data_IF_483327829256
#
_entry.id   IF_483327829256
#
_cell.length_a   1.000
_cell.length_b   1.000
_cell.length_c   1.000
_cell.angle_alpha   90.00
_cell.angle_beta   90.00
_cell.angle_gamma   90.00
#
_symmetry.space_group_name_H-M   'P 1'
#
loop_
_entity.id
_entity.type
_entity.pdbx_description
1 polymer ?
#
# COMPACT_ATOMS: atom_id res chain seq x y z
N UNK A 1 -1.83 12.71 -3.71
CA UNK A 1 -2.90 13.45 -2.21
C UNK A 1 -1.95 13.79 -1.35
N UNK A 2 -1.93 15.12 -1.42
CA UNK A 2 -1.34 16.10 -0.60
C UNK A 2 -1.58 16.09 1.01
N UNK A 3 -0.47 15.68 1.81
CA UNK A 3 -0.93 15.46 3.44
C UNK A 3 -1.36 16.62 4.41
N UNK A 4 -2.99 16.83 4.12
CA UNK A 4 -3.62 17.88 5.03
C UNK A 4 -3.00 17.64 6.86
N UNK A 5 -3.12 16.44 6.44
CA UNK A 5 -3.06 15.79 8.16
C UNK A 5 -1.56 16.53 8.64
N UNK A 6 -0.75 17.14 7.62
CA UNK A 6 0.62 17.51 8.62
C UNK A 6 0.61 18.57 8.94
N UNK A 7 -0.24 19.79 8.50
CA UNK A 7 -0.02 21.22 8.30
C UNK A 7 -1.44 21.68 9.91
N UNK A 8 -2.54 20.94 10.21
CA UNK A 8 -3.52 21.49 10.64
C UNK A 8 -3.93 19.94 11.61
N UNK A 9 -4.05 20.51 12.96
CA UNK A 9 -4.77 19.17 14.08
C UNK A 9 -6.61 19.73 13.77
N UNK A 10 -6.92 18.44 13.99
CA UNK A 10 -8.32 18.16 14.31
C UNK A 10 -9.01 19.76 14.95
N UNK A 11 -8.75 19.71 15.56
CA UNK A 11 -9.31 20.80 16.67
C UNK A 11 -9.14 22.19 15.57
N UNK A 12 -8.09 22.36 14.86
CA UNK A 12 -8.26 24.21 13.62
C UNK A 12 -9.03 23.84 12.90
N UNK A 13 -8.94 22.30 12.61
CA UNK A 13 -10.39 22.26 10.99
C UNK A 13 -12.11 22.15 11.72
N UNK A 14 -12.08 21.87 12.88
CA UNK A 14 -12.93 22.33 13.40
C UNK A 14 -13.63 23.91 13.61
N UNK A 15 -12.73 24.72 14.38
CA UNK A 15 -12.82 26.01 14.08
C UNK A 15 -12.83 26.50 12.95
N UNK A 16 -12.46 26.28 11.71
CA UNK A 16 -12.68 26.52 10.48
C UNK A 16 -14.13 26.40 10.07
N UNK A 17 -14.32 25.34 9.97
CA UNK A 17 -15.83 24.55 9.48
C UNK A 17 -17.01 25.37 10.49
N UNK A 18 -16.81 25.78 12.04
CA UNK A 18 -17.69 26.28 12.50
C UNK A 18 -17.88 27.71 12.06
N UNK A 19 -16.83 28.19 11.88
CA UNK A 19 -16.62 29.49 10.91
C UNK A 19 -17.49 29.49 9.75
N UNK A 20 -17.49 28.71 9.34
CA UNK A 20 -18.32 28.42 7.94
C UNK A 20 -19.22 28.11 8.15
N UNK A 21 -20.06 27.32 9.07
CA UNK A 21 -20.96 27.30 9.40
C UNK A 21 -22.23 28.95 10.78
N UNK A 22 -21.52 29.35 11.04
CA UNK A 22 -21.76 30.65 11.13
C UNK A 22 -21.48 32.12 10.25
N UNK A 23 -21.65 31.86 9.15
CA UNK A 23 -21.42 32.46 8.15
C UNK A 23 -20.52 33.74 8.20
N UNK A 24 -19.03 33.68 8.68
CA UNK A 24 -18.06 34.21 9.21
C UNK A 24 -17.03 34.23 8.36
N UNK A 25 -16.59 32.70 7.68
CA UNK A 25 -15.73 32.31 6.68
C UNK A 25 -16.89 31.96 5.93
N UNK A 26 -15.58 32.20 4.17
CA UNK A 26 -16.19 31.95 3.31
C UNK A 26 -15.04 30.45 2.72
N UNK A 27 -16.29 29.84 2.43
CA UNK A 27 -15.44 28.48 1.45
C UNK A 27 -14.31 28.22 0.81
N UNK A 28 -13.90 29.36 0.07
CA UNK A 28 -12.95 29.70 -1.00
C UNK A 28 -11.75 30.15 0.22
N UNK A 29 -11.75 30.64 1.31
CA UNK A 29 -10.68 31.00 1.93
C UNK A 29 -10.60 30.16 2.81
N UNK A 30 -11.49 29.02 3.25
CA UNK A 30 -10.92 28.05 4.18
C UNK A 30 -10.26 26.91 3.03
N UNK A 31 -11.01 26.82 2.20
CA UNK A 31 -9.88 25.86 1.23
C UNK A 31 -8.62 26.46 0.46
N UNK A 32 -8.42 27.39 0.75
CA UNK A 32 -7.05 28.06 0.23
C UNK A 32 -5.75 27.72 1.58
N UNK A 33 -6.57 28.42 3.02
CA UNK A 33 -6.03 27.92 4.16
C UNK A 33 -5.71 26.94 4.32
N UNK A 34 -6.76 25.81 4.30
CA UNK A 34 -5.82 24.49 4.25
C UNK A 34 -5.37 24.02 3.49
N UNK A 35 -5.46 24.31 1.96
CA UNK A 35 -4.99 23.58 0.47
C UNK A 35 -5.86 22.60 0.39
N UNK A 36 -7.22 22.42 0.25
CA UNK A 36 -7.79 21.20 0.24
C UNK A 36 -8.05 21.79 -1.27
N UNK A 37 -9.03 20.52 -1.80
CA UNK A 37 -9.84 20.66 -3.11
C UNK A 37 -11.38 20.88 -2.55
N UNK A 38 -12.37 21.54 -3.20
CA UNK A 38 -13.68 21.43 -2.88
C UNK A 38 -14.28 20.16 -2.61
N UNK A 39 -13.97 19.02 -3.54
CA UNK A 39 -14.72 17.74 -3.24
C UNK A 39 -14.44 17.41 -1.07
N UNK A 40 -13.26 18.03 -1.21
CA UNK A 40 -12.34 17.57 0.33
C UNK A 40 -12.98 17.96 1.38
N UNK A 41 -13.87 19.70 0.80
CA UNK A 41 -14.07 20.27 1.99
C UNK A 41 -15.52 20.12 2.39
N UNK A 42 -16.03 19.75 1.66
CA UNK A 42 -17.76 18.80 1.17
C UNK A 42 -17.62 17.59 2.18
N UNK A 43 -16.87 17.17 1.83
CA UNK A 43 -16.54 15.50 2.76
C UNK A 43 -16.19 16.04 4.17
N UNK A 44 -15.64 16.91 4.49
CA UNK A 44 -15.20 17.24 5.79
C UNK A 44 -16.53 18.15 6.51
N UNK A 45 -16.72 18.76 5.54
CA UNK A 45 -18.03 19.54 6.41
C UNK A 45 -19.42 18.91 6.72
N UNK A 46 -19.13 17.50 5.74
CA UNK A 46 -20.59 16.32 6.12
C UNK A 46 -19.58 15.61 7.34
N UNK A 47 -18.90 15.08 7.73
CA UNK A 47 -18.39 14.59 8.51
C UNK A 47 -18.65 15.40 10.17
N UNK A 48 -18.01 16.34 10.24
CA UNK A 48 -18.65 17.76 11.09
C UNK A 48 -19.59 17.64 11.21
N UNK A 49 -20.20 17.89 10.31
CA UNK A 49 -21.82 17.89 10.91
C UNK A 49 -22.83 16.74 11.44
N UNK A 50 -22.06 15.81 10.61
CA UNK A 50 -22.72 14.01 11.37
C UNK A 50 -22.39 14.19 12.45
N UNK A 51 -21.57 14.31 13.06
CA UNK A 51 -21.01 14.13 14.66
C UNK A 51 -19.47 15.37 15.12
N UNK A 52 -19.95 16.48 15.44
CA UNK A 52 -18.86 17.81 15.77
C UNK A 52 -17.97 17.32 16.78
N UNK A 53 -18.24 16.66 18.07
CA UNK A 53 -17.80 16.04 19.29
C UNK A 53 -16.69 14.93 18.88
N UNK A 54 -16.99 14.26 17.84
CA UNK A 54 -16.20 12.98 17.25
C UNK A 54 -15.06 13.18 16.49
N UNK A 55 -15.44 14.16 15.60
CA UNK A 55 -14.48 14.38 14.92
C UNK A 55 -13.37 14.83 14.83
N UNK A 56 -12.09 13.75 13.95
CA UNK A 56 -11.01 13.62 14.43
C UNK A 56 -10.24 13.13 12.59
N UNK A 57 -9.15 13.86 12.54
CA UNK A 57 -8.60 13.74 11.10
C UNK A 57 -7.24 12.96 11.11
N UNK A 58 -7.90 11.96 11.95
CA UNK A 58 -6.57 10.81 12.31
C UNK A 58 -7.05 9.90 11.20
N UNK A 59 -5.85 9.91 10.49
CA UNK A 59 -5.58 9.04 9.33
C UNK A 59 -5.23 7.77 9.72
N UNK A 60 -6.64 6.69 10.30
CA UNK A 60 -6.48 5.44 10.20
C UNK A 60 -6.18 4.66 9.23
N UNK A 61 -4.92 4.23 8.64
CA UNK A 61 -4.98 3.09 7.76
C UNK A 61 -4.88 1.27 8.55
N UNK A 62 -6.46 1.47 7.95
CA UNK A 62 -7.25 -0.40 8.42
C UNK A 62 -6.35 -1.51 7.31
N UNK A 63 -5.42 -1.09 6.54
CA UNK A 63 -4.89 -2.19 6.18
C UNK A 63 -3.47 -2.52 7.14
N UNK A 64 -3.32 -3.95 7.68
CA UNK A 64 -2.11 -4.63 7.97
C UNK A 64 -1.14 -4.62 6.93
N UNK A 65 -0.58 -3.25 6.80
CA UNK A 65 0.92 -3.35 6.24
C UNK A 65 1.82 -4.51 6.12
N UNK A 66 1.76 -5.42 6.97
CA UNK A 66 1.93 -7.16 6.64
C UNK A 66 1.56 -8.16 6.68
N UNK A 67 1.93 -8.85 5.30
CA UNK A 67 1.49 -10.17 5.78
C UNK A 67 1.70 -10.85 7.10
N UNK A 68 0.42 -11.58 7.25
CA UNK A 68 0.20 -12.42 8.76
C UNK A 68 1.82 -13.57 8.26
N UNK A 69 2.59 -13.75 9.64
CA UNK A 69 3.86 -13.99 9.63
C UNK A 69 3.65 -15.43 9.52
N UNK A 70 2.58 -16.42 9.11
CA UNK A 70 2.32 -17.57 9.43
C UNK A 70 2.34 -17.69 7.32
N UNK A 71 1.77 -16.53 6.30
CA UNK A 71 1.76 -16.49 5.24
C UNK A 71 3.56 -16.16 4.56
N UNK A 72 4.18 -15.33 5.70
CA UNK A 72 5.58 -15.18 5.41
C UNK A 72 6.49 -16.62 5.00
N UNK A 73 6.50 -17.46 6.10
CA UNK A 73 6.57 -18.50 6.78
C UNK A 73 6.58 -19.82 5.17
N UNK A 74 5.08 -19.38 4.76
CA UNK A 74 4.46 -20.38 3.86
C UNK A 74 5.60 -20.22 2.12
N UNK A 75 5.54 -18.58 2.44
CA UNK A 75 6.20 -18.15 1.08
C UNK A 75 7.60 -18.85 0.89
N UNK A 76 8.36 -18.56 1.93
CA UNK A 76 9.42 -18.59 2.46
C UNK A 76 10.22 -19.89 2.03
N UNK A 77 9.47 -21.12 2.53
CA UNK A 77 9.49 -22.52 2.52
C UNK A 77 9.06 -22.86 1.03
N UNK A 78 8.31 -22.06 0.24
CA UNK A 78 7.83 -22.73 -1.49
C UNK A 78 9.15 -21.82 -1.90
N UNK A 79 10.17 -20.55 -1.71
CA UNK A 79 10.65 -20.01 -2.19
C UNK A 79 12.06 -21.10 -1.93
N UNK A 80 12.35 -21.65 -0.80
CA UNK A 80 13.50 -22.33 -0.75
C UNK A 80 13.15 -23.93 -1.21
N UNK A 81 11.97 -24.69 -1.92
CA UNK A 81 11.78 -25.34 -2.71
C UNK A 81 12.42 -25.59 -3.89
N UNK A 82 11.77 -23.86 -4.26
CA UNK A 82 12.19 -23.72 -5.93
C UNK A 82 13.59 -23.54 -6.01
N UNK A 83 14.19 -22.96 -4.64
CA UNK A 83 15.72 -22.95 -4.95
C UNK A 83 16.42 -24.10 -4.74
N UNK A 84 16.43 -24.70 -4.27
CA UNK A 84 16.47 -26.22 -4.30
C UNK A 84 16.27 -27.00 -6.16
N UNK A 85 15.38 -26.70 -6.69
CA UNK A 85 15.42 -26.69 -7.73
C UNK A 85 15.88 -26.58 -8.91
N UNK A 86 16.69 -25.38 -8.90
CA UNK A 86 17.27 -24.19 -9.82
C UNK A 86 18.57 -24.83 -9.32
N UNK A 87 19.15 -25.38 -8.11
CA UNK A 87 20.56 -25.39 -7.64
C UNK A 87 20.98 -26.85 -8.07
N UNK A 88 19.98 -27.43 -8.10
CA UNK A 88 20.38 -29.15 -8.91
C UNK A 88 20.90 -29.01 -9.95
N UNK A 89 22.31 -29.42 -10.14
CA UNK A 89 22.71 -29.37 -11.63
C UNK A 89 22.04 -30.61 -12.57
N UNK A 90 21.59 -31.84 -11.66
CA UNK A 90 20.97 -32.85 -12.50
C UNK A 90 19.73 -32.66 -13.20
N UNK A 91 19.55 -31.31 -12.85
CA UNK A 91 17.50 -30.76 -13.70
C UNK A 91 18.12 -29.84 -14.41
N UNK A 92 17.21 -30.07 -15.72
CA UNK A 92 17.66 -28.86 -16.78
C UNK A 92 17.05 -27.72 -16.09
N UNK A 93 17.09 -27.37 -15.22
CA UNK A 93 15.91 -26.04 -14.34
C UNK A 93 16.79 -25.15 -14.21
N UNK A 94 16.79 -23.88 -14.93
CA UNK A 94 17.78 -22.66 -15.06
C UNK A 94 17.10 -21.30 -14.02
N UNK A 95 15.67 -21.41 -13.93
CA UNK A 95 15.11 -20.25 -13.01
C UNK A 95 14.31 -20.57 -12.63
N UNK A 96 13.44 -19.69 -11.83
CA UNK A 96 12.63 -19.68 -10.22
C UNK A 96 11.33 -19.97 -11.34
N UNK A 97 10.30 -20.69 -11.32
CA UNK A 97 8.95 -20.55 -11.86
C UNK A 97 7.99 -19.90 -10.74
N UNK A 98 7.90 -18.66 -10.63
CA UNK A 98 6.70 -17.52 -9.51
C UNK A 98 5.21 -18.23 -9.83
N UNK A 99 5.18 -18.83 -10.83
CA UNK A 99 3.59 -19.33 -11.10
C UNK A 99 3.40 -20.68 -10.85
N UNK A 100 4.05 -21.66 -10.70
CA UNK A 100 4.32 -22.70 -10.27
C UNK A 100 4.20 -22.63 -8.06
N UNK A 101 5.07 -21.81 -7.79
CA UNK A 101 5.24 -21.32 -6.14
C UNK A 101 3.70 -21.07 -5.61
N UNK A 102 2.91 -20.14 -6.73
CA UNK A 102 1.89 -18.94 -6.58
C UNK A 102 0.11 -20.22 -6.56
N UNK A 103 0.52 -21.27 -7.63
CA UNK A 103 -0.15 -22.74 -7.68
C UNK A 103 -0.06 -23.33 -6.27
N UNK A 104 0.93 -23.71 -5.85
CA UNK A 104 1.04 -23.93 -4.69
C UNK A 104 0.64 -23.92 -3.21
N UNK A 105 0.95 -22.55 -2.88
CA UNK A 105 0.23 -21.32 -2.23
C UNK A 105 -1.31 -21.31 -1.95
N UNK A 106 -1.62 -21.42 -3.45
CA UNK A 106 -2.80 -21.43 -3.11
C UNK A 106 -3.93 -22.62 -2.64
N UNK A 107 -3.01 -24.00 -3.29
CA UNK A 107 -3.65 -25.09 -2.40
C UNK A 107 -2.89 -25.17 -0.94
N UNK A 108 -2.56 -24.13 -0.27
CA UNK A 108 -2.16 -24.30 1.08
C UNK A 108 -3.34 -23.12 1.72
N UNK A 109 -4.23 -22.30 0.96
CA UNK A 109 -4.81 -21.50 1.05
C UNK A 109 -4.51 -20.27 1.23
N UNK A 110 -3.08 -19.94 0.93
CA UNK A 110 -2.72 -18.56 0.74
C UNK A 110 -2.39 -18.16 -0.93
N UNK A 111 -3.29 -16.90 -0.78
CA UNK A 111 -3.94 -16.21 -1.77
C UNK A 111 -2.96 -14.66 -1.95
N UNK A 112 -1.57 -14.87 -3.04
CA UNK A 112 -1.07 -14.17 -2.87
C UNK A 112 -0.69 -13.82 -4.60
N UNK A 113 -0.20 -12.51 -4.54
CA UNK A 113 0.16 -11.85 -5.89
C UNK A 113 1.62 -12.23 -6.66
N UNK A 114 1.56 -12.54 -7.81
CA UNK A 114 3.32 -12.67 -7.98
C UNK A 114 4.12 -11.48 -7.76
N UNK A 115 3.82 -10.28 -7.60
CA UNK A 115 4.70 -9.50 -7.61
C UNK A 115 4.94 -9.04 -6.11
N UNK A 116 4.24 -10.07 -4.96
CA UNK A 116 4.13 -10.19 -3.32
C UNK A 116 5.33 -11.47 -3.34
N UNK A 117 5.24 -12.27 -3.97
CA UNK A 117 6.24 -13.40 -4.31
C UNK A 117 7.49 -12.91 -4.93
N UNK A 118 7.73 -12.09 -5.74
CA UNK A 118 8.73 -11.52 -6.30
C UNK A 118 9.51 -10.84 -5.53
N UNK A 119 8.56 -10.10 -4.92
CA UNK A 119 9.37 -9.09 -3.78
C UNK A 119 10.20 -9.58 -2.70
N UNK A 120 8.89 -10.85 -2.28
CA UNK A 120 9.46 -11.52 -1.07
C UNK A 120 10.99 -12.67 -1.73
N UNK A 121 11.25 -12.87 -2.89
CA UNK A 121 12.09 -13.42 -3.30
C UNK A 121 13.41 -12.86 -3.49
N UNK A 122 13.43 -11.87 -3.93
CA UNK A 122 14.37 -10.62 -3.93
C UNK A 122 14.62 -10.94 -2.69
N UNK A 123 14.52 -10.33 -1.41
CA UNK A 123 14.54 -10.30 0.16
C UNK A 123 15.58 -11.90 0.41
N UNK A 124 14.60 -12.83 0.28
CA UNK A 124 15.25 -14.46 0.63
C UNK A 124 16.49 -14.48 -1.22
N UNK A 125 17.09 -13.62 -1.26
CA UNK A 125 17.90 -13.77 -2.64
C UNK A 125 17.59 -15.29 -3.82
N UNK A 126 16.33 -15.45 -3.85
CA UNK A 126 16.00 -16.25 -4.24
C UNK A 126 15.34 -15.78 -6.02
N UNK A 127 16.00 -14.74 -5.96
CA UNK A 127 15.64 -14.09 -7.80
C UNK A 127 17.13 -13.62 -8.39
N UNK A 128 16.76 -14.41 -10.01
CA UNK A 128 17.88 -14.24 -10.78
C UNK A 128 17.42 -12.64 -11.21
N UNK A 129 18.16 -11.70 -11.39
CA UNK A 129 17.77 -10.86 -12.50
C UNK A 129 18.46 -11.03 -13.75
N UNK A 130 17.21 -10.50 -14.97
CA UNK A 130 17.17 -11.05 -16.22
C UNK A 130 18.83 -10.00 -16.59
N UNK A 131 19.26 -10.63 -17.31
CA UNK A 131 20.60 -10.28 -18.20
C UNK A 131 19.94 -8.88 -19.20
N UNK A 132 19.91 -7.95 -18.85
CA UNK A 132 19.67 -6.37 -19.77
C UNK A 132 20.26 -7.29 -21.21
N UNK A 133 18.96 -7.14 -21.97
CA UNK A 133 19.16 -6.82 -23.13
C UNK A 133 20.14 -6.34 -23.97
N UNK A 134 21.76 -6.50 -24.10
CA UNK A 134 22.97 -5.44 -24.68
C UNK A 134 21.77 -4.67 -26.11
N UNK A 135 21.46 -3.89 -26.44
CA UNK A 135 20.62 -2.99 -27.49
C UNK A 135 22.53 -3.29 -28.50
N UNK A 136 22.12 -4.11 -29.44
CA UNK A 136 23.23 -3.92 -30.65
C UNK A 136 22.93 -2.99 -31.09
N UNK A 137 23.81 -1.84 -31.20
CA UNK A 137 23.55 -0.89 -32.14
C UNK A 137 23.87 -0.95 -33.55
N UNK A 138 22.74 -0.81 -34.14
CA UNK A 138 23.14 -1.07 -35.74
C UNK A 138 23.47 0.03 -36.34
#
# INVERSE_FOLDING_TARGET
MDQVHKRFTAEQVKVLLNGYCQGILDRPAIEDTLGISKSTFFVLLGEYRCNPNEFSLVYQRASPTRLPASVEKQIEAELMLEKGLVEDPTLPISGYNYAAIKDRLAKHGVIVSSPTIIARAKDFGCYQPHPEKQRVSR
#
